data_IF_279160513133
#
_entry.id   IF_279160513133
#
_cell.length_a   1.000
_cell.length_b   1.000
_cell.length_c   1.000
_cell.angle_alpha   90.00
_cell.angle_beta   90.00
_cell.angle_gamma   90.00
#
_symmetry.space_group_name_H-M   'P 1'
#
loop_
_entity.id
_entity.type
_entity.pdbx_description
1 polymer ?
#
# COMPACT_ATOMS: atom_id res chain seq x y z
N UNK A 1 -59.91 -55.79 -4.85
CA UNK A 1 -59.52 -55.72 -3.62
C UNK A 1 -57.88 -55.99 -3.17
N UNK A 2 -57.73 -57.50 -3.38
CA UNK A 2 -56.25 -57.77 -2.89
C UNK A 2 -55.45 -57.72 -4.64
N UNK A 3 -55.98 -58.00 -5.21
CA UNK A 3 -55.45 -57.62 -6.95
C UNK A 3 -54.82 -55.86 -7.05
N UNK A 4 -55.91 -55.19 -6.47
CA UNK A 4 -55.78 -53.46 -6.79
C UNK A 4 -54.99 -53.42 -5.80
N UNK A 5 -54.65 -53.38 -4.94
CA UNK A 5 -53.71 -53.02 -3.76
C UNK A 5 -52.60 -53.44 -4.34
N UNK A 6 -51.93 -54.69 -4.53
CA UNK A 6 -51.12 -55.38 -4.98
C UNK A 6 -50.75 -54.61 -6.30
N UNK A 7 -51.04 -54.13 -7.65
CA UNK A 7 -50.94 -53.55 -8.71
C UNK A 7 -50.71 -52.38 -8.31
N UNK A 8 -51.29 -51.44 -7.28
CA UNK A 8 -50.78 -50.52 -6.63
C UNK A 8 -49.79 -50.56 -6.51
N UNK A 9 -49.41 -51.43 -5.67
CA UNK A 9 -47.78 -51.28 -4.51
C UNK A 9 -46.84 -51.50 -5.79
N UNK A 10 -46.99 -52.31 -7.10
CA UNK A 10 -45.82 -52.97 -7.71
C UNK A 10 -45.66 -51.22 -8.66
N UNK A 11 -46.67 -50.71 -9.49
CA UNK A 11 -46.84 -49.18 -9.83
C UNK A 11 -45.94 -48.13 -8.96
N UNK A 12 -46.07 -48.32 -7.53
CA UNK A 12 -45.09 -47.47 -6.50
C UNK A 12 -43.88 -47.75 -6.92
N UNK A 13 -43.71 -49.07 -6.80
CA UNK A 13 -42.01 -49.20 -6.39
C UNK A 13 -41.54 -49.31 -7.77
N UNK A 14 -42.25 -49.27 -8.94
CA UNK A 14 -41.40 -49.16 -10.52
C UNK A 14 -41.23 -47.56 -10.60
N UNK A 15 -42.03 -46.74 -10.29
CA UNK A 15 -42.10 -45.53 -10.35
C UNK A 15 -41.16 -44.72 -9.67
N UNK A 16 -40.53 -45.33 -8.44
CA UNK A 16 -39.83 -44.82 -7.13
C UNK A 16 -38.29 -45.27 -7.99
N UNK A 17 -37.83 -46.41 -8.75
CA UNK A 17 -37.09 -47.24 -8.89
C UNK A 17 -36.45 -46.65 -10.76
N UNK A 18 -37.40 -45.90 -11.00
CA UNK A 18 -37.36 -45.30 -12.67
C UNK A 18 -36.91 -44.03 -12.15
N UNK A 19 -37.95 -43.05 -10.87
CA UNK A 19 -37.24 -41.61 -10.84
C UNK A 19 -36.11 -41.95 -9.98
N UNK A 20 -35.47 -42.99 -9.12
CA UNK A 20 -34.25 -42.78 -8.53
C UNK A 20 -33.02 -43.15 -9.53
N UNK A 21 -33.19 -43.97 -10.44
CA UNK A 21 -32.29 -43.94 -11.54
C UNK A 21 -32.55 -42.60 -12.45
N UNK A 22 -33.21 -42.48 -12.76
CA UNK A 22 -33.32 -41.07 -13.81
C UNK A 22 -32.75 -39.86 -13.09
N UNK A 23 -32.54 -39.77 -11.89
CA UNK A 23 -31.78 -38.42 -10.91
C UNK A 23 -30.63 -38.90 -10.59
N UNK A 24 -30.34 -39.73 -10.24
CA UNK A 24 -28.92 -40.78 -10.62
C UNK A 24 -27.48 -40.30 -11.13
N UNK A 25 -28.44 -40.61 -12.90
CA UNK A 25 -28.10 -40.06 -14.10
C UNK A 25 -27.83 -38.28 -14.51
N UNK A 26 -29.06 -37.79 -14.08
CA UNK A 26 -29.21 -36.24 -13.67
C UNK A 26 -27.92 -35.71 -13.36
N UNK A 27 -27.92 -36.04 -11.99
CA UNK A 27 -26.47 -35.79 -11.01
C UNK A 27 -25.43 -36.58 -11.50
N UNK A 28 -25.03 -37.08 -12.03
CA UNK A 28 -24.36 -37.83 -12.43
C UNK A 28 -23.65 -36.16 -13.90
N UNK A 29 -24.31 -36.39 -14.52
CA UNK A 29 -24.60 -35.08 -15.73
C UNK A 29 -24.47 -34.31 -15.44
N UNK A 30 -24.99 -33.51 -14.69
CA UNK A 30 -25.12 -32.08 -13.88
C UNK A 30 -23.78 -31.71 -13.16
N UNK A 31 -23.02 -33.23 -12.26
CA UNK A 31 -21.19 -32.51 -11.95
C UNK A 31 -20.52 -32.80 -13.18
N UNK A 32 -20.40 -33.78 -14.52
CA UNK A 32 -19.78 -34.05 -15.42
C UNK A 32 -19.70 -31.68 -16.53
N UNK A 33 -21.13 -31.42 -15.99
CA UNK A 33 -21.27 -30.14 -16.74
C UNK A 33 -20.09 -29.21 -15.82
N UNK A 34 -20.25 -29.80 -14.70
CA UNK A 34 -19.69 -28.47 -12.88
C UNK A 34 -18.69 -28.51 -13.34
N UNK A 35 -17.99 -29.96 -13.24
CA UNK A 35 -16.53 -29.89 -13.61
C UNK A 35 -16.48 -29.40 -14.56
N UNK A 36 -16.43 -29.31 -15.77
CA UNK A 36 -16.44 -28.69 -17.43
C UNK A 36 -16.25 -27.13 -17.32
N UNK A 37 -17.15 -27.01 -16.71
CA UNK A 37 -17.67 -25.30 -16.46
C UNK A 37 -16.04 -24.75 -15.22
N UNK A 38 -16.17 -25.16 -14.16
CA UNK A 38 -15.11 -25.09 -13.72
C UNK A 38 -13.65 -25.25 -14.20
N UNK A 39 -13.53 -26.28 -14.81
CA UNK A 39 -12.13 -26.52 -15.54
C UNK A 39 -11.92 -25.11 -16.93
N UNK A 40 -12.83 -24.92 -17.73
CA UNK A 40 -13.23 -23.89 -18.46
C UNK A 40 -12.75 -22.58 -17.43
N UNK A 41 -13.29 -22.44 -16.43
CA UNK A 41 -12.93 -21.30 -15.58
C UNK A 41 -11.73 -20.85 -14.81
N UNK A 42 -11.28 -21.97 -14.43
CA UNK A 42 -9.94 -21.87 -14.18
C UNK A 42 -9.00 -21.67 -15.17
N UNK A 43 -8.82 -22.43 -16.77
CA UNK A 43 -8.44 -22.15 -17.43
C UNK A 43 -8.34 -21.02 -18.32
N UNK A 44 -9.38 -19.95 -18.13
CA UNK A 44 -9.08 -18.59 -18.31
C UNK A 44 -8.81 -17.73 -17.11
N UNK A 45 -8.29 -18.15 -15.93
CA UNK A 45 -7.96 -17.42 -14.76
C UNK A 45 -6.55 -17.58 -15.21
N UNK A 46 -5.90 -18.68 -15.59
CA UNK A 46 -4.44 -18.69 -15.71
C UNK A 46 -4.02 -17.90 -16.32
N UNK A 47 -4.74 -17.76 -18.26
CA UNK A 47 -4.80 -17.20 -19.10
C UNK A 47 -4.80 -15.86 -18.78
N UNK A 48 -5.72 -15.54 -17.80
CA UNK A 48 -5.89 -13.86 -18.17
C UNK A 48 -4.73 -13.35 -17.09
N UNK A 49 -4.18 -14.41 -16.31
CA UNK A 49 -3.19 -14.09 -14.78
C UNK A 49 -1.50 -14.07 -15.97
N UNK A 50 -1.31 -15.06 -16.89
CA UNK A 50 -0.57 -15.07 -17.69
C UNK A 50 -0.05 -14.02 -18.85
N UNK A 51 -0.95 -12.87 -19.11
CA UNK A 51 -1.47 -11.98 -19.94
C UNK A 51 -1.10 -10.61 -19.30
N UNK A 52 -1.79 -10.59 -17.64
CA UNK A 52 -1.30 -9.56 -16.93
C UNK A 52 0.07 -9.70 -15.97
N UNK A 53 0.73 -10.48 -16.12
CA UNK A 53 2.37 -10.80 -16.13
C UNK A 53 3.12 -10.77 -16.98
N UNK A 54 3.28 -10.50 -18.51
CA UNK A 54 3.03 -10.18 -19.55
C UNK A 54 3.05 -8.91 -19.99
N UNK A 55 1.95 -8.18 -19.63
CA UNK A 55 1.84 -6.72 -19.87
C UNK A 55 2.68 -5.92 -18.94
N UNK A 56 2.43 -6.96 -17.49
CA UNK A 56 3.44 -6.38 -16.24
C UNK A 56 5.25 -6.42 -16.42
N UNK A 57 5.71 -7.11 -17.37
CA UNK A 57 7.10 -7.62 -17.00
C UNK A 57 7.44 -6.32 -18.63
N UNK A 58 6.51 -6.67 -19.36
CA UNK A 58 6.77 -5.32 -20.78
C UNK A 58 6.74 -3.80 -19.93
N UNK A 59 6.04 -3.61 -19.06
CA UNK A 59 5.66 -2.56 -18.72
C UNK A 59 7.52 -2.04 -17.49
N UNK A 60 8.09 -2.97 -17.03
CA UNK A 60 8.62 -3.00 -15.78
C UNK A 60 9.99 -2.96 -16.98
N UNK A 61 10.25 -3.68 -18.15
CA UNK A 61 10.93 -3.31 -19.18
C UNK A 61 11.11 -1.93 -19.39
N UNK A 62 10.10 -1.01 -19.85
CA UNK A 62 9.42 -0.15 -20.59
C UNK A 62 9.89 0.79 -19.49
N UNK A 63 9.53 1.05 -18.35
CA UNK A 63 10.22 1.67 -17.00
C UNK A 63 11.75 1.65 -17.00
N UNK A 64 12.72 0.47 -16.85
CA UNK A 64 13.64 0.10 -17.10
C UNK A 64 14.73 0.69 -18.21
N UNK A 65 14.15 1.04 -19.50
CA UNK A 65 14.84 1.49 -20.69
C UNK A 65 14.39 2.66 -20.84
N UNK A 66 13.23 3.40 -19.85
CA UNK A 66 13.54 4.92 -20.13
C UNK A 66 14.25 5.87 -19.02
N UNK A 67 14.39 4.88 -17.72
CA UNK A 67 15.12 4.90 -16.49
C UNK A 67 16.67 4.87 -17.29
N UNK A 68 16.98 4.12 -18.22
CA UNK A 68 18.52 4.46 -18.90
C UNK A 68 18.37 4.86 -19.51
N UNK A 69 17.76 5.42 -20.05
CA UNK A 69 17.61 6.58 -21.32
C UNK A 69 17.56 8.10 -20.94
N UNK A 70 17.06 7.93 -19.63
CA UNK A 70 17.51 9.21 -18.92
C UNK A 70 18.02 9.66 -18.30
N UNK A 71 19.17 8.12 -18.05
CA UNK A 71 20.20 8.49 -17.53
C UNK A 71 21.84 8.52 -18.37
N UNK A 72 21.08 7.69 -19.34
CA UNK A 72 22.10 8.72 -20.79
C UNK A 72 21.99 9.59 -20.92
N UNK A 73 21.02 10.23 -21.10
CA UNK A 73 20.77 11.63 -21.75
C UNK A 73 21.30 12.63 -20.29
N UNK A 74 21.07 12.38 -18.90
CA UNK A 74 21.79 12.67 -18.31
C UNK A 74 23.47 12.61 -17.85
N UNK A 75 23.99 11.95 -18.22
CA UNK A 75 25.34 11.29 -18.40
C UNK A 75 25.79 12.09 -19.50
N UNK A 76 25.28 12.54 -21.12
CA UNK A 76 25.78 13.03 -21.85
C UNK A 76 25.54 14.66 -21.66
N UNK A 77 24.47 15.41 -21.21
CA UNK A 77 24.04 16.34 -20.85
C UNK A 77 25.35 16.62 -19.61
N UNK A 78 25.36 15.88 -18.58
CA UNK A 78 26.75 16.12 -17.61
C UNK A 78 28.17 16.15 -18.63
N UNK A 79 28.26 15.23 -19.42
CA UNK A 79 29.44 15.74 -19.81
C UNK A 79 29.87 16.52 -21.03
N UNK A 80 28.58 16.86 -21.81
CA UNK A 80 28.60 18.46 -22.55
C UNK A 80 28.60 19.65 -21.58
N UNK A 81 27.96 19.58 -20.12
CA UNK A 81 28.27 20.69 -19.23
C UNK A 81 29.55 21.00 -18.33
N UNK A 82 30.23 19.98 -18.84
CA UNK A 82 31.59 19.74 -18.18
C UNK A 82 32.36 20.08 -18.85
N UNK A 83 32.44 19.77 -20.15
CA UNK A 83 33.02 20.24 -21.10
C UNK A 83 32.98 21.76 -21.54
N UNK A 84 31.92 22.02 -21.17
CA UNK A 84 31.15 23.67 -21.27
C UNK A 84 31.82 24.19 -20.21
N UNK A 85 31.79 23.88 -18.50
CA UNK A 85 32.08 24.30 -17.59
C UNK A 85 33.43 23.72 -16.80
N UNK A 86 34.31 24.00 -17.57
CA UNK A 86 36.11 24.05 -17.37
C UNK A 86 36.03 25.49 -16.41
N UNK A 87 35.21 25.95 -15.72
CA UNK A 87 35.76 27.40 -14.28
C UNK A 87 35.00 26.68 -13.38
N UNK A 88 36.03 26.68 -12.60
CA UNK A 88 36.57 26.62 -11.07
C UNK A 88 35.84 26.17 -10.35
N UNK A 89 34.16 25.50 -10.63
CA UNK A 89 33.41 25.19 -9.90
C UNK A 89 33.24 23.59 -9.75
N UNK A 90 34.03 22.16 -10.04
CA UNK A 90 33.60 21.28 -10.72
C UNK A 90 33.76 20.45 -9.34
N UNK A 91 33.97 20.89 -8.39
CA UNK A 91 33.48 20.09 -6.48
C UNK A 91 32.16 20.17 -6.28
N UNK A 92 31.66 21.05 -6.11
CA UNK A 92 30.12 21.14 -5.68
C UNK A 92 28.75 20.08 -6.25
N UNK A 93 29.34 19.64 -7.17
CA UNK A 93 28.01 18.67 -7.92
C UNK A 93 28.23 17.28 -8.22
N UNK A 94 29.87 16.90 -7.81
CA UNK A 94 29.79 15.31 -7.37
C UNK A 94 29.44 14.85 -6.50
N UNK A 95 29.98 16.10 -4.98
CA UNK A 95 29.49 15.43 -3.59
C UNK A 95 28.22 15.85 -3.45
N UNK A 96 27.15 16.10 -4.28
CA UNK A 96 24.93 16.30 -4.08
C UNK A 96 24.92 15.15 -4.73
N UNK A 97 25.61 14.54 -5.40
CA UNK A 97 25.21 13.68 -6.15
C UNK A 97 25.41 12.00 -5.58
N UNK A 98 26.40 12.61 -4.79
CA UNK A 98 27.32 11.00 -4.06
C UNK A 98 26.65 10.75 -2.88
N UNK A 99 26.00 12.07 -1.76
CA UNK A 99 25.09 12.37 -0.78
C UNK A 99 23.47 11.78 -1.04
N UNK A 100 23.42 11.63 -2.31
CA UNK A 100 21.64 10.90 -2.88
C UNK A 100 21.72 9.57 -3.13
N UNK A 101 23.19 9.04 -3.12
CA UNK A 101 23.31 7.44 -3.40
C UNK A 101 23.20 6.82 -2.21
N UNK A 102 22.78 7.23 -0.71
CA UNK A 102 22.22 6.23 0.44
C UNK A 102 20.94 6.30 0.67
N UNK A 103 20.18 5.40 1.08
CA UNK A 103 18.98 5.28 1.30
C UNK A 103 18.64 6.02 2.77
N UNK A 104 19.27 6.69 2.94
CA UNK A 104 18.34 7.95 3.90
C UNK A 104 17.06 8.24 3.85
N UNK A 105 16.16 7.80 4.49
CA UNK A 105 14.39 7.81 4.32
C UNK A 105 14.65 9.81 4.13
N UNK A 106 13.81 9.47 3.80
CA UNK A 106 13.55 10.81 3.23
C UNK A 106 12.39 11.83 4.75
N UNK A 107 12.53 13.19 4.90
CA UNK A 107 12.41 13.24 6.51
C UNK A 107 10.84 13.40 6.24
N UNK A 108 10.36 13.63 5.13
CA UNK A 108 8.56 12.78 4.91
C UNK A 108 8.33 11.64 5.26
N UNK A 109 9.21 10.52 4.86
CA UNK A 109 9.36 9.11 5.33
C UNK A 109 9.27 9.26 6.27
N UNK A 110 10.39 9.71 7.55
CA UNK A 110 11.03 9.62 9.20
C UNK A 110 9.36 10.04 9.29
N UNK A 111 8.67 11.44 8.65
CA UNK A 111 7.42 11.83 9.59
C UNK A 111 6.46 10.93 9.60
N UNK A 112 6.15 10.33 8.50
CA UNK A 112 5.03 9.47 8.26
C UNK A 112 4.95 7.88 9.10
N UNK A 113 6.21 7.55 9.24
CA UNK A 113 6.67 6.70 9.77
C UNK A 113 6.28 6.95 11.81
N UNK A 114 7.12 7.81 11.86
CA UNK A 114 6.59 8.16 13.80
C UNK A 114 5.12 8.43 14.08
N UNK A 115 4.56 9.13 13.05
CA UNK A 115 3.23 9.52 12.89
C UNK A 115 2.24 8.71 13.24
N UNK A 116 2.90 7.43 12.47
CA UNK A 116 2.27 6.14 12.20
C UNK A 116 2.51 5.42 13.48
N UNK A 117 3.54 5.46 13.91
CA UNK A 117 4.09 4.50 15.50
C UNK A 117 3.21 5.34 16.77
N UNK A 118 3.25 6.59 17.01
CA UNK A 118 2.20 7.14 17.96
C UNK A 118 0.88 6.99 17.91
N UNK A 119 0.34 6.78 16.79
CA UNK A 119 -1.23 6.46 16.49
C UNK A 119 -2.05 5.18 16.88
N UNK A 120 -2.04 5.00 18.19
CA UNK A 120 -3.22 4.13 18.23
C UNK A 120 -4.58 3.93 18.02
N UNK A 121 -4.61 2.59 17.85
CA UNK A 121 -5.93 2.34 16.94
C UNK A 121 -7.02 2.73 18.21
N UNK A 122 -8.16 2.95 17.55
CA UNK A 122 -9.40 3.14 18.53
C UNK A 122 -10.25 2.09 18.43
N UNK A 123 -10.26 1.02 19.43
CA UNK A 123 -10.93 0.13 19.70
C UNK A 123 -12.11 0.51 20.73
N UNK A 124 -13.09 0.58 19.90
CA UNK A 124 -14.54 1.41 20.73
C UNK A 124 -15.40 0.05 20.32
N UNK A 125 -15.32 -0.34 19.43
CA UNK A 125 -16.27 -1.21 18.89
C UNK A 125 -17.35 -2.21 19.82
N UNK A 126 -16.45 -2.36 20.95
CA UNK A 126 -16.94 -3.55 22.39
C UNK A 126 -16.94 -2.76 23.66
N UNK A 127 -17.28 -1.50 23.61
CA UNK A 127 -17.59 -0.83 25.14
C UNK A 127 -19.18 -0.47 24.97
N UNK A 128 -19.14 -0.43 26.34
CA UNK A 128 -20.70 0.15 26.62
C UNK A 128 -20.28 1.37 27.02
N UNK A 129 -21.19 2.05 27.55
CA UNK A 129 -21.09 3.71 27.64
C UNK A 129 -20.19 3.93 28.56
N UNK A 130 -20.29 3.30 29.76
CA UNK A 130 -18.93 3.93 31.02
C UNK A 130 -17.73 4.05 30.58
N UNK A 131 -17.66 2.88 29.56
CA UNK A 131 -15.85 2.48 28.83
C UNK A 131 -15.92 3.77 27.68
N UNK A 132 -16.80 4.00 27.04
CA UNK A 132 -16.59 5.21 25.86
C UNK A 132 -16.70 6.43 26.90
N UNK A 133 -17.29 7.03 28.02
CA UNK A 133 -16.77 7.67 28.79
C UNK A 133 -15.54 8.25 28.86
N UNK A 134 -15.17 7.20 29.49
CA UNK A 134 -13.33 7.07 30.06
C UNK A 134 -12.68 6.99 28.61
N UNK A 135 -13.08 6.25 27.86
CA UNK A 135 -12.07 6.72 26.54
C UNK A 135 -11.65 8.09 25.56
N UNK A 136 -13.00 8.56 25.89
CA UNK A 136 -13.24 9.86 25.55
C UNK A 136 -12.70 10.97 26.30
N UNK A 137 -12.61 10.66 27.89
CA UNK A 137 -11.55 11.42 28.87
C UNK A 137 -9.85 11.30 28.34
N UNK A 138 -9.93 9.97 27.86
CA UNK A 138 -8.74 9.82 27.97
C UNK A 138 -7.69 10.32 26.54
N UNK A 139 -8.67 10.41 25.19
CA UNK A 139 -8.47 11.10 23.83
C UNK A 139 -8.37 12.35 24.23
N UNK A 140 -9.34 13.39 25.25
CA UNK A 140 -9.42 14.76 25.90
C UNK A 140 -7.95 14.99 26.24
N UNK A 141 -7.76 14.20 27.40
CA UNK A 141 -6.33 14.61 28.33
C UNK A 141 -5.04 14.21 26.98
N UNK A 142 -5.32 13.56 26.17
CA UNK A 142 -4.20 13.13 25.12
C UNK A 142 -4.02 14.39 24.05
N UNK A 143 -5.46 14.62 23.51
CA UNK A 143 -5.23 15.97 23.02
C UNK A 143 -4.65 17.12 23.62
N UNK A 144 -5.49 17.25 24.79
CA UNK A 144 -4.48 18.61 25.84
C UNK A 144 -3.28 18.58 26.33
N UNK A 145 -2.46 17.28 26.47
CA UNK A 145 -1.02 17.28 26.22
C UNK A 145 -0.41 17.80 25.10
N UNK A 146 -0.77 17.11 24.00
CA UNK A 146 -0.01 17.41 22.44
C UNK A 146 -0.39 18.89 22.09
N UNK A 147 -1.51 19.79 22.35
CA UNK A 147 -1.67 20.98 22.23
C UNK A 147 -0.44 21.76 23.41
N UNK A 148 -0.16 21.62 24.42
CA UNK A 148 0.35 21.68 25.84
C UNK A 148 1.72 21.90 24.99
N UNK A 149 2.20 20.75 24.81
CA UNK A 149 3.33 20.18 23.95
C UNK A 149 4.00 21.40 22.72
N UNK A 150 2.63 21.33 22.03
CA UNK A 150 3.22 22.42 20.62
C UNK A 150 3.31 23.49 20.90
N UNK A 151 2.62 24.11 21.92
CA UNK A 151 2.82 25.43 22.37
C UNK A 151 4.11 25.77 23.23
N UNK A 152 4.80 25.10 23.96
CA UNK A 152 6.05 24.95 24.29
C UNK A 152 6.81 25.00 23.08
N UNK A 153 7.00 24.24 22.05
CA UNK A 153 7.65 24.34 21.19
C UNK A 153 7.31 25.60 20.24
N UNK A 154 6.39 25.89 19.90
CA UNK A 154 6.37 27.08 18.87
C UNK A 154 7.30 28.01 19.78
N UNK A 155 6.91 28.46 21.07
CA UNK A 155 7.64 29.92 21.80
C UNK A 155 9.23 29.14 21.96
N UNK A 156 9.57 28.04 21.79
CA UNK A 156 10.92 27.48 22.13
C UNK A 156 11.65 28.23 20.87
N UNK A 157 11.00 27.65 19.65
CA UNK A 157 11.47 27.89 18.04
C UNK A 157 11.44 29.41 18.26
N UNK A 158 10.57 30.35 18.26
CA UNK A 158 10.56 31.37 18.84
C UNK A 158 11.65 32.35 19.22
N UNK A 159 12.18 31.68 20.35
CA UNK A 159 12.85 32.01 21.20
C UNK A 159 14.84 31.93 20.74
N UNK A 160 14.48 30.66 19.65
CA UNK A 160 15.67 30.33 18.90
C UNK A 160 15.95 30.87 17.78
N UNK A 161 14.68 31.51 17.33
CA UNK A 161 14.72 32.68 15.98
C UNK A 161 15.21 33.64 16.24
N UNK A 162 15.16 34.37 17.81
CA UNK A 162 15.47 35.47 18.17
C UNK A 162 17.06 35.05 18.24
N UNK A 163 17.26 34.49 18.87
CA UNK A 163 18.72 34.34 19.54
C UNK A 163 19.61 34.21 18.12
N UNK A 164 19.15 33.70 17.28
CA UNK A 164 20.10 33.53 15.81
C UNK A 164 20.44 34.93 15.48
N UNK A 165 19.22 35.12 15.38
CA UNK A 165 19.53 36.74 15.11
C UNK A 165 20.62 37.46 15.65
N UNK A 166 20.48 37.55 16.88
CA UNK A 166 21.91 38.17 17.73
C UNK A 166 23.19 37.47 17.53
N UNK A 167 22.95 36.16 17.42
CA UNK A 167 24.32 35.34 17.19
C UNK A 167 24.95 35.53 15.82
N UNK A 168 24.03 36.04 14.84
CA UNK A 168 24.37 36.19 13.25
C UNK A 168 25.09 37.90 13.36
N UNK A 169 24.15 38.82 14.20
CA UNK A 169 25.15 40.12 14.34
C UNK A 169 26.11 39.94 14.78
N UNK A 170 26.46 39.39 16.11
CA UNK A 170 27.47 39.28 16.92
C UNK A 170 28.52 38.57 15.93
N UNK A 171 28.99 37.42 15.33
CA UNK A 171 29.60 37.17 14.38
C UNK A 171 30.13 38.62 13.04
N UNK A 172 28.96 38.91 12.98
CA UNK A 172 29.17 40.08 11.79
C UNK A 172 29.79 41.28 12.18
N UNK A 173 29.92 42.02 13.46
CA UNK A 173 30.34 42.91 14.54
C UNK A 173 32.11 42.20 14.43
N UNK A 174 32.04 41.19 14.82
CA UNK A 174 33.60 40.23 14.82
C UNK A 174 34.45 39.95 13.83
N UNK A 175 33.61 39.84 12.84
CA UNK A 175 34.70 40.56 11.82
C UNK A 175 34.90 41.12 10.62
N UNK A 176 34.18 42.25 11.49
CA UNK A 176 34.67 43.71 11.10
C UNK A 176 35.84 44.36 11.80
N UNK A 177 36.14 43.82 12.80
CA UNK A 177 37.39 43.82 13.79
C UNK A 177 38.60 43.07 13.46
#
# INVERSE_FOLDING_TARGET
MEKDLLELQTLIDVHFDQRKKEEEELIGLKDRIDNRRSERAEQQRVRAEKERDRQTRILALSRKEDEEAKKRADDDAKKKKVLSNMGAHFGGFLAKAEQRRGKRQTGREIKKKTLAERRKPLAIDNLREDGLRERAKEMWEWIYQLESDKFDLTEKTRRQKYEINILLNRISHAQKL
#
